data_IF_449461160469
#
_entry.id   IF_449461160469
#
_cell.length_a   1.000
_cell.length_b   1.000
_cell.length_c   1.000
_cell.angle_alpha   90.00
_cell.angle_beta   90.00
_cell.angle_gamma   90.00
#
_symmetry.space_group_name_H-M   'P 1'
#
loop_
_entity.id
_entity.type
_entity.pdbx_description
1 polymer ?
#
# COMPACT_ATOMS: atom_id res chain seq x y z
N UNK A 1 -37.01 17.04 -34.90
CA UNK A 1 -35.54 16.41 -34.37
C UNK A 1 -35.51 16.37 -32.78
N UNK A 2 -36.40 15.08 -31.91
CA UNK A 2 -36.14 14.96 -30.44
C UNK A 2 -36.17 13.03 -30.09
N UNK A 3 -35.61 12.80 -30.92
CA UNK A 3 -34.69 11.43 -31.06
C UNK A 3 -33.74 10.60 -30.22
N UNK A 4 -32.65 11.90 -30.03
CA UNK A 4 -31.52 11.76 -30.42
C UNK A 4 -30.92 11.56 -28.94
N UNK A 5 -31.65 12.27 -28.00
CA UNK A 5 -31.47 12.28 -26.36
C UNK A 5 -31.21 11.17 -25.14
N UNK A 6 -32.09 9.91 -26.06
CA UNK A 6 -31.73 8.80 -24.70
C UNK A 6 -30.78 7.91 -25.27
N UNK A 7 -29.81 7.92 -26.45
CA UNK A 7 -28.78 6.71 -27.09
C UNK A 7 -27.68 7.36 -25.82
N UNK A 8 -27.33 8.88 -25.37
CA UNK A 8 -26.11 9.08 -24.11
C UNK A 8 -26.56 8.70 -22.67
N UNK A 9 -27.79 8.25 -22.30
CA UNK A 9 -28.13 7.85 -21.11
C UNK A 9 -28.02 6.68 -20.30
N UNK A 10 -27.58 5.63 -21.82
CA UNK A 10 -27.28 4.21 -21.56
C UNK A 10 -25.70 4.08 -21.41
N UNK A 11 -25.00 4.61 -21.95
CA UNK A 11 -23.70 4.69 -21.19
C UNK A 11 -23.28 5.11 -20.14
N UNK A 12 -23.75 5.78 -19.30
CA UNK A 12 -23.56 6.15 -17.67
C UNK A 12 -23.60 5.24 -17.02
N UNK A 13 -24.50 3.76 -16.93
CA UNK A 13 -25.11 3.11 -16.21
C UNK A 13 -24.16 2.20 -15.42
N UNK A 14 -22.56 2.30 -16.26
CA UNK A 14 -21.50 1.22 -15.68
C UNK A 14 -20.63 1.73 -14.52
N UNK A 15 -21.32 2.96 -14.03
CA UNK A 15 -19.85 3.57 -12.86
C UNK A 15 -20.34 3.51 -11.47
N UNK A 16 -21.36 2.60 -11.41
CA UNK A 16 -22.17 2.19 -10.11
C UNK A 16 -21.79 1.29 -8.99
N UNK A 17 -20.76 0.45 -9.84
CA UNK A 17 -19.77 -0.54 -8.42
C UNK A 17 -18.56 -0.64 -7.95
N UNK A 18 -18.97 0.70 -7.32
CA UNK A 18 -17.54 1.14 -6.12
C UNK A 18 -17.47 0.29 -5.52
N UNK A 19 -18.16 -0.39 -4.66
CA UNK A 19 -17.98 -0.84 -3.39
C UNK A 19 -17.31 -2.40 -3.57
N UNK A 20 -17.43 -3.10 -5.03
CA UNK A 20 -17.06 -4.38 -5.45
C UNK A 20 -15.59 -4.13 -6.09
N UNK A 21 -15.42 -3.19 -6.79
CA UNK A 21 -14.03 -2.35 -6.57
C UNK A 21 -13.27 -2.45 -5.28
N UNK A 22 -13.75 -2.04 -4.58
CA UNK A 22 -12.92 -1.28 -3.19
C UNK A 22 -12.50 -2.32 -2.57
N UNK A 23 -13.43 -3.83 -2.36
CA UNK A 23 -13.10 -5.01 -1.88
C UNK A 23 -11.80 -5.81 -2.55
N UNK A 24 -11.68 -5.83 -3.22
CA UNK A 24 -10.75 -6.44 -4.76
C UNK A 24 -9.02 -5.57 -4.26
N UNK A 25 -9.33 -4.49 -4.55
CA UNK A 25 -8.55 -3.48 -4.19
C UNK A 25 -7.78 -3.88 -2.75
N UNK A 26 -8.92 -4.49 -1.99
CA UNK A 26 -8.24 -4.66 -0.38
C UNK A 26 -7.92 -5.76 -0.36
N UNK A 27 -8.54 -6.84 -0.80
CA UNK A 27 -7.55 -8.45 -0.99
C UNK A 27 -6.14 -8.33 -1.45
N UNK A 28 -5.93 -7.41 -2.47
CA UNK A 28 -4.97 -7.67 -3.27
C UNK A 28 -3.59 -7.07 -2.32
N UNK A 29 -4.24 -5.40 -1.77
CA UNK A 29 -3.47 -5.20 -0.83
C UNK A 29 -3.13 -6.06 0.54
N UNK A 30 -3.85 -6.41 1.06
CA UNK A 30 -3.97 -8.24 2.05
C UNK A 30 -2.66 -9.20 1.50
N UNK A 31 -2.83 -9.57 0.23
CA UNK A 31 -1.84 -9.87 0.11
C UNK A 31 -0.26 -9.70 -0.39
N UNK A 32 -0.45 -8.46 -1.35
CA UNK A 32 0.97 -8.19 -1.00
C UNK A 32 1.53 -7.47 -0.02
N UNK A 33 0.89 -7.04 1.17
CA UNK A 33 1.50 -6.64 2.39
C UNK A 33 2.26 -8.10 3.15
N UNK A 34 1.24 -9.02 3.06
CA UNK A 34 0.99 -10.18 3.50
C UNK A 34 2.96 -10.77 2.86
N UNK A 35 2.69 -10.64 1.65
CA UNK A 35 4.14 -11.55 1.41
C UNK A 35 5.29 -10.76 1.19
N UNK A 36 5.20 -9.31 1.23
CA UNK A 36 5.89 -8.00 1.22
C UNK A 36 6.84 -8.17 3.15
N UNK A 37 6.10 -8.34 4.26
CA UNK A 37 6.56 -8.82 5.37
C UNK A 37 7.14 -10.24 5.57
N UNK A 38 6.38 -11.02 5.42
CA UNK A 38 6.82 -12.14 4.76
C UNK A 38 8.21 -12.11 4.28
N UNK A 39 8.70 -11.54 3.14
CA UNK A 39 9.63 -11.90 2.62
C UNK A 39 10.86 -10.40 3.53
N UNK A 40 10.24 -9.64 4.24
CA UNK A 40 11.48 -8.58 5.12
C UNK A 40 12.17 -9.45 6.52
N UNK A 41 11.00 -10.32 6.94
CA UNK A 41 10.98 -11.17 7.92
C UNK A 41 12.57 -12.38 7.67
N UNK A 42 12.58 -12.79 6.63
CA UNK A 42 13.68 -13.63 5.96
C UNK A 42 15.18 -13.29 6.28
N UNK A 43 14.87 -11.54 5.94
CA UNK A 43 16.32 -11.22 6.20
C UNK A 43 16.85 -10.06 7.14
N UNK A 44 15.19 -9.58 8.18
CA UNK A 44 14.93 -8.90 9.27
C UNK A 44 14.33 -9.99 10.24
N UNK A 45 15.81 -9.87 11.47
CA UNK A 45 14.85 -10.42 12.58
C UNK A 45 13.95 -9.84 13.17
N UNK A 46 12.79 -9.50 13.21
CA UNK A 46 11.81 -9.13 13.81
C UNK A 46 10.98 -10.34 14.05
N UNK A 47 9.91 -9.92 15.27
CA UNK A 47 9.38 -10.93 15.74
C UNK A 47 7.94 -11.03 15.11
N UNK A 48 6.80 -12.28 15.57
CA UNK A 48 5.66 -12.71 14.64
C UNK A 48 4.51 -11.36 15.14
N UNK A 49 4.85 -10.75 16.50
CA UNK A 49 3.85 -9.32 16.79
C UNK A 49 3.94 -8.00 16.24
N UNK A 50 5.55 -7.72 15.71
CA UNK A 50 6.02 -6.65 14.88
C UNK A 50 5.67 -7.02 13.69
N UNK A 51 5.79 -8.16 13.10
CA UNK A 51 4.96 -8.81 11.61
C UNK A 51 3.82 -8.35 11.64
N UNK A 52 2.99 -8.61 12.33
CA UNK A 52 1.21 -8.26 12.13
C UNK A 52 1.33 -6.75 12.09
N UNK A 53 1.83 -6.07 13.18
CA UNK A 53 1.58 -4.35 13.47
C UNK A 53 2.10 -3.79 11.77
N UNK A 54 3.10 -4.23 11.13
CA UNK A 54 3.76 -3.79 10.18
C UNK A 54 2.65 -4.59 8.83
N UNK A 55 2.40 -5.02 9.09
CA UNK A 55 0.87 -5.45 8.01
C UNK A 55 -0.20 -4.60 8.15
N UNK A 56 -0.29 -4.45 9.21
CA UNK A 56 -1.46 -3.30 9.92
C UNK A 56 -1.28 -1.61 9.11
N UNK A 57 -0.05 -1.54 9.50
CA UNK A 57 0.68 -0.10 8.98
C UNK A 57 0.73 -0.36 7.54
N UNK A 58 1.34 -0.84 6.76
CA UNK A 58 1.24 -1.08 5.28
C UNK A 58 0.24 -1.11 4.59
N UNK A 59 -0.59 -2.06 5.03
CA UNK A 59 -2.10 -2.08 4.49
C UNK A 59 -3.09 -0.86 4.30
N UNK A 60 -2.52 -0.59 5.98
CA UNK A 60 -3.34 1.03 6.15
C UNK A 60 -2.78 2.18 5.14
N UNK A 61 -1.27 2.20 5.52
CA UNK A 61 -1.00 3.16 4.46
C UNK A 61 -1.01 2.94 2.69
N UNK A 62 -1.10 1.93 1.99
CA UNK A 62 -1.80 1.59 0.96
C UNK A 62 -3.34 1.98 0.44
N UNK A 63 -3.84 1.60 1.45
CA UNK A 63 -5.45 1.74 1.37
C UNK A 63 -5.76 3.74 1.60
N UNK A 64 -4.87 4.13 2.46
CA UNK A 64 -4.71 5.45 2.42
C UNK A 64 -4.05 6.42 1.32
N UNK A 65 -3.23 6.03 0.36
CA UNK A 65 -2.51 6.63 -0.67
C UNK A 65 -3.60 6.33 -1.62
N UNK A 66 -4.05 4.72 -1.95
CA UNK A 66 -5.36 4.54 -2.99
C UNK A 66 -6.12 5.77 -3.06
N UNK A 67 -7.05 6.12 -1.56
CA UNK A 67 -7.96 6.97 -1.04
C UNK A 67 -7.44 8.58 -1.86
N UNK A 68 -6.15 8.85 -1.15
CA UNK A 68 -5.47 9.85 -1.97
C UNK A 68 -5.87 10.18 -3.78
N UNK A 69 -5.25 9.03 -4.35
CA UNK A 69 -4.77 9.31 -5.92
C UNK A 69 -6.33 9.39 -6.00
N UNK A 70 -7.26 8.67 -5.44
CA UNK A 70 -8.89 8.60 -6.37
C UNK A 70 -9.28 9.72 -5.84
N UNK A 71 -8.77 11.15 -4.87
CA UNK A 71 -9.70 12.12 -4.28
C UNK A 71 -9.30 13.33 -5.58
N UNK A 72 -10.40 13.51 -6.27
CA UNK A 72 -10.32 14.46 -7.44
C UNK A 72 -10.07 15.89 -7.23
N UNK A 73 -10.34 16.66 -5.71
CA UNK A 73 -9.83 17.70 -5.18
C UNK A 73 -9.22 17.94 -4.01
N UNK A 74 -8.15 16.31 -4.15
CA UNK A 74 -7.34 16.60 -2.88
C UNK A 74 -5.82 17.19 -3.59
N UNK A 75 -5.00 17.79 -2.76
CA UNK A 75 -3.49 18.30 -2.79
C UNK A 75 -2.99 16.50 -2.43
N UNK A 76 -3.55 15.59 -3.91
CA UNK A 76 -2.73 14.42 -3.74
C UNK A 76 -1.14 14.57 -3.19
N UNK A 77 -0.14 14.99 -3.41
CA UNK A 77 1.04 15.16 -3.75
C UNK A 77 1.72 15.40 -2.11
N UNK A 78 0.61 16.79 -2.08
CA UNK A 78 1.29 17.26 0.15
C UNK A 78 0.72 15.75 0.63
N UNK A 79 -1.03 15.43 0.20
CA UNK A 79 -1.34 14.14 1.24
C UNK A 79 -0.02 13.07 0.81
N UNK A 80 -0.07 12.51 0.10
CA UNK A 80 1.15 11.47 -0.26
C UNK A 80 2.40 11.40 0.98
N UNK A 81 2.89 12.94 0.98
CA UNK A 81 4.03 13.55 1.11
C UNK A 81 3.62 13.19 3.01
N UNK A 82 2.58 13.63 3.41
CA UNK A 82 2.02 13.20 4.82
C UNK A 82 1.93 11.44 5.30
N UNK A 83 1.55 11.16 4.45
CA UNK A 83 1.60 9.55 4.72
C UNK A 83 2.42 8.76 4.67
N UNK A 84 3.28 9.43 3.89
CA UNK A 84 4.60 8.48 3.66
C UNK A 84 5.99 8.60 5.09
N UNK A 85 5.27 10.24 5.61
CA UNK A 85 6.29 10.85 6.92
C UNK A 85 5.93 9.85 8.27
N UNK A 86 4.06 9.90 7.72
CA UNK A 86 3.40 8.82 8.91
C UNK A 86 3.68 7.07 9.55
N UNK A 87 3.74 6.89 7.85
CA UNK A 87 4.25 5.48 7.96
C UNK A 87 5.68 5.16 8.14
N UNK A 88 6.36 6.16 7.81
CA UNK A 88 8.28 5.92 8.64
C UNK A 88 8.02 6.40 10.07
N UNK A 89 7.29 7.16 10.72
CA UNK A 89 7.32 7.22 11.91
C UNK A 89 6.69 5.75 12.53
N UNK A 90 5.77 5.34 12.12
CA UNK A 90 4.98 4.19 12.66
C UNK A 90 5.76 2.85 12.69
N UNK A 91 6.40 2.78 11.44
CA UNK A 91 7.95 1.79 11.00
C UNK A 91 8.83 1.90 12.67
N UNK A 92 9.21 3.33 12.62
CA UNK A 92 10.49 3.54 13.76
C UNK A 92 9.67 2.78 15.43
N UNK A 93 8.18 3.01 15.68
CA UNK A 93 7.87 2.71 16.85
C UNK A 93 7.79 1.05 16.90
N UNK A 94 7.40 0.50 15.71
CA UNK A 94 7.29 -1.09 15.57
C UNK A 94 9.38 -1.90 15.56
N UNK A 95 9.65 -1.03 15.15
CA UNK A 95 10.57 -1.78 15.07
C UNK A 95 11.92 -1.15 15.62
N UNK A 96 12.96 -1.85 15.86
CA UNK A 96 14.67 -1.37 16.68
C UNK A 96 14.69 -0.53 15.37
N UNK A 97 15.68 0.01 15.77
CA UNK A 97 16.91 1.11 15.07
C UNK A 97 17.45 0.38 13.79
N UNK A 98 18.04 -0.79 14.09
CA UNK A 98 18.98 -1.53 13.22
C UNK A 98 17.82 -2.14 12.73
N UNK A 99 16.84 -2.54 12.84
CA UNK A 99 15.71 -3.77 12.11
C UNK A 99 14.88 -2.33 11.09
N UNK A 100 14.99 -1.01 12.03
CA UNK A 100 13.88 -0.48 10.56
C UNK A 100 15.28 0.53 9.45
N UNK A 101 16.69 0.79 9.96
CA UNK A 101 17.71 0.90 9.11
C UNK A 101 17.52 -0.76 7.69
N UNK A 102 17.64 -1.80 8.59
CA UNK A 102 17.44 -3.31 7.35
C UNK A 102 16.33 -2.61 6.32
N UNK A 103 14.89 -2.68 6.85
CA UNK A 103 13.52 -2.70 6.32
C UNK A 103 13.62 -1.56 5.60
N UNK A 104 14.46 -0.18 5.64
CA UNK A 104 14.00 1.09 4.97
C UNK A 104 15.53 0.73 3.46
N UNK A 105 16.49 0.16 3.80
CA UNK A 105 17.78 -0.42 2.56
C UNK A 105 17.01 -1.62 1.55
N UNK A 106 16.10 -2.02 1.97
CA UNK A 106 15.64 -3.22 1.46
C UNK A 106 13.99 -2.64 0.75
N UNK A 107 13.08 -1.61 1.03
CA UNK A 107 11.95 -1.42 0.79
C UNK A 107 12.46 -0.28 -0.27
N UNK A 108 13.60 0.38 0.11
CA UNK A 108 14.01 1.22 -1.26
C UNK A 108 14.66 0.84 -2.55
N UNK A 109 14.97 -0.64 -2.43
CA UNK A 109 15.84 -1.34 -3.39
C UNK A 109 17.36 -0.72 -3.52
N UNK A 110 17.93 -0.13 -2.16
CA UNK A 110 18.96 0.07 -1.92
C UNK A 110 19.98 -0.77 -1.16
N UNK A 111 19.28 -1.94 -1.37
CA UNK A 111 20.16 -3.59 -1.16
C UNK A 111 19.60 -4.45 -2.36
N UNK A 112 20.01 -5.03 -3.58
CA UNK A 112 19.86 -5.74 -3.98
C UNK A 112 19.75 -6.76 -3.10
N UNK A 113 17.95 -7.43 -3.94
CA UNK A 113 18.07 -8.44 -3.19
C UNK A 113 18.79 -10.18 -3.58
N UNK A 114 19.87 -10.15 -3.29
CA UNK A 114 20.75 -11.34 -4.03
C UNK A 114 21.03 -12.25 -2.73
N UNK A 115 20.80 -13.61 -2.59
CA UNK A 115 20.55 -14.39 -2.08
C UNK A 115 22.39 -14.56 -1.25
N UNK A 116 22.69 -14.75 -0.08
CA UNK A 116 24.01 -15.01 0.20
C UNK A 116 24.37 -16.31 -1.07
N UNK A 117 25.24 -16.37 -1.74
CA UNK A 117 26.06 -17.55 -2.52
C UNK A 117 26.60 -18.16 -1.85
N UNK A 118 26.11 -19.43 -1.92
CA UNK A 118 26.78 -20.31 -0.93
C UNK A 118 27.75 -21.15 -2.06
N UNK A 119 28.99 -21.10 -1.60
CA UNK A 119 30.41 -21.10 -1.93
C UNK A 119 31.23 -22.45 -0.59
#
# INVERSE_FOLDING_TARGET
MKKKLLLFTALFAFILNSSAQESIIKDVFEQYVAAKIENMQKFIEFDEKQADKLKEVELKFLLDVNAAENCFWCRTKKRIKKLNKQRDNDLQLILTREQYIKYNAIDNNLIQKNPPIQV
#
